data_IF_664121208845
#
_entry.id   IF_664121208845
#
_cell.length_a   1.000
_cell.length_b   1.000
_cell.length_c   1.000
_cell.angle_alpha   90.00
_cell.angle_beta   90.00
_cell.angle_gamma   90.00
#
_symmetry.space_group_name_H-M   'P 1'
#
loop_
_entity.id
_entity.type
_entity.pdbx_description
1 polymer ?
#
# COMPACT_ATOMS: atom_id res chain seq x y z
N UNK A 1 12.66 -10.95 14.99
CA UNK A 1 11.72 -10.28 14.32
C UNK A 1 11.80 -12.04 13.80
N UNK A 2 10.67 -12.68 13.44
CA UNK A 2 10.12 -13.75 12.78
C UNK A 2 9.00 -13.56 11.33
N UNK A 3 9.32 -13.64 10.32
CA UNK A 3 8.13 -13.22 9.25
C UNK A 3 6.91 -14.04 9.57
N UNK A 4 6.94 -15.14 9.86
CA UNK A 4 5.36 -16.19 9.87
C UNK A 4 4.78 -15.55 11.64
N UNK A 5 5.56 -15.40 12.51
CA UNK A 5 4.68 -14.67 13.92
C UNK A 5 4.74 -13.37 13.32
N UNK A 6 5.33 -12.25 12.40
CA UNK A 6 4.70 -11.15 12.43
C UNK A 6 3.22 -11.30 10.96
N UNK A 7 3.34 -12.09 10.64
CA UNK A 7 2.25 -12.37 9.24
C UNK A 7 0.59 -12.75 10.20
N UNK A 8 1.23 -13.67 11.14
CA UNK A 8 -0.09 -14.16 11.98
C UNK A 8 -0.83 -13.16 13.13
N UNK A 9 -0.03 -12.36 13.89
CA UNK A 9 -0.04 -11.07 14.07
C UNK A 9 -1.02 -10.36 13.08
N UNK A 10 -0.47 -9.65 11.95
CA UNK A 10 -1.05 -9.15 11.14
C UNK A 10 -2.08 -9.68 10.62
N UNK A 11 -2.70 -11.19 10.52
CA UNK A 11 -3.63 -12.16 10.34
C UNK A 11 -4.98 -11.38 11.86
N UNK A 12 -4.44 -11.25 12.99
CA UNK A 12 -5.39 -10.95 13.69
C UNK A 12 -5.49 -9.38 13.94
N UNK A 13 -4.94 -8.54 13.16
CA UNK A 13 -5.51 -7.20 13.52
C UNK A 13 -4.20 -6.63 14.37
N UNK A 14 -3.56 -6.82 15.16
CA UNK A 14 -2.41 -6.58 15.92
C UNK A 14 -1.64 -5.67 15.56
N UNK A 15 -1.48 -4.66 16.02
CA UNK A 15 -0.25 -3.44 15.49
C UNK A 15 0.88 -4.06 15.38
N UNK A 16 1.74 -3.55 14.23
CA UNK A 16 2.74 -3.65 13.50
C UNK A 16 3.66 -2.46 13.89
N UNK A 17 4.67 -2.52 14.59
CA UNK A 17 5.57 -1.44 14.36
C UNK A 17 6.36 -0.96 12.81
N UNK A 18 7.05 0.17 12.71
CA UNK A 18 7.35 0.59 11.44
C UNK A 18 8.67 -0.46 11.41
N UNK A 19 9.67 -0.63 12.26
CA UNK A 19 10.29 -1.38 12.16
C UNK A 19 10.05 -2.84 11.80
N UNK A 20 9.19 -3.09 12.19
CA UNK A 20 8.15 -4.71 12.37
C UNK A 20 8.15 -4.85 10.39
N UNK A 21 7.35 -3.92 9.94
CA UNK A 21 7.13 -3.31 9.07
C UNK A 21 8.08 -3.56 8.22
N UNK A 22 9.01 -2.62 8.30
CA UNK A 22 10.46 -2.67 7.28
C UNK A 22 10.85 -3.89 7.44
N UNK A 23 10.82 -5.02 8.67
CA UNK A 23 11.38 -6.35 8.50
C UNK A 23 10.77 -6.92 7.27
N UNK A 24 9.37 -6.82 7.47
CA UNK A 24 8.59 -7.67 6.70
C UNK A 24 9.11 -7.50 5.28
N UNK A 25 8.87 -6.35 5.00
CA UNK A 25 8.92 -5.57 3.75
C UNK A 25 10.66 -5.94 2.57
N UNK A 26 11.99 -6.28 3.55
CA UNK A 26 12.86 -6.79 3.61
C UNK A 26 12.91 -8.21 3.59
N UNK A 27 12.52 -9.16 3.93
CA UNK A 27 12.78 -10.69 4.54
C UNK A 27 11.19 -11.52 4.30
N UNK A 28 10.10 -10.96 4.30
CA UNK A 28 9.39 -11.94 3.75
C UNK A 28 8.87 -12.06 2.77
N UNK A 29 8.75 -13.46 2.13
CA UNK A 29 8.33 -13.61 0.72
C UNK A 29 7.30 -13.24 0.17
N UNK A 30 6.76 -13.05 -0.98
CA UNK A 30 5.60 -11.90 -1.73
C UNK A 30 4.80 -12.59 -1.71
N UNK A 31 4.62 -14.29 -1.89
CA UNK A 31 3.68 -14.83 -2.09
C UNK A 31 2.39 -14.84 -0.25
N UNK A 32 3.47 -15.45 0.74
CA UNK A 32 2.59 -14.84 1.67
C UNK A 32 2.34 -13.83 2.15
N UNK A 33 2.99 -12.54 1.60
CA UNK A 33 2.48 -11.15 1.54
C UNK A 33 1.25 -11.08 0.91
N UNK A 34 0.71 -11.36 0.27
CA UNK A 34 0.11 -11.25 -0.93
C UNK A 34 -0.87 -12.34 -0.08
N UNK A 35 -1.20 -13.55 0.24
CA UNK A 35 -1.92 -13.99 0.74
C UNK A 35 -3.04 -13.63 2.18
N UNK A 36 -1.69 -13.16 2.73
CA UNK A 36 -2.01 -12.14 4.42
C UNK A 36 -2.99 -11.15 3.82
N UNK A 37 -2.33 -10.39 3.03
CA UNK A 37 -3.09 -9.10 2.95
C UNK A 37 -5.01 -9.19 2.03
N UNK A 38 -4.32 -10.42 1.37
CA UNK A 38 -5.54 -11.16 0.77
C UNK A 38 -6.84 -11.48 1.75
N UNK A 39 -6.36 -11.98 2.73
CA UNK A 39 -6.97 -12.47 3.65
C UNK A 39 -7.65 -11.09 4.80
N UNK A 40 -6.57 -9.56 5.14
CA UNK A 40 -6.92 -9.11 5.80
C UNK A 40 -7.88 -8.21 4.82
N UNK A 41 -7.99 -8.07 3.64
CA UNK A 41 -8.82 -7.17 3.01
C UNK A 41 -10.31 -8.21 3.02
N UNK A 42 -10.24 -9.28 2.76
CA UNK A 42 -11.94 -10.10 2.86
C UNK A 42 -12.13 -10.02 4.19
N UNK A 43 -11.68 -9.40 5.59
CA UNK A 43 -11.98 -9.49 6.74
C UNK A 43 -12.27 -8.15 6.99
N UNK A 44 -11.97 -7.40 6.42
CA UNK A 44 -12.35 -5.28 6.67
C UNK A 44 -13.75 -5.35 5.35
N UNK A 45 -13.66 -6.31 4.28
CA UNK A 45 -14.75 -6.11 3.13
C UNK A 45 -15.56 -7.34 2.87
N UNK A 46 -16.05 -7.55 4.00
CA UNK A 46 -16.59 -9.23 3.64
C UNK A 46 -17.56 -9.67 2.22
N UNK A 47 -18.20 -8.57 1.84
CA UNK A 47 -19.21 -8.93 0.72
C UNK A 47 -18.63 -9.14 -0.37
N UNK A 48 -17.40 -9.39 -0.82
CA UNK A 48 -16.43 -10.26 -2.19
C UNK A 48 -16.90 -9.67 -2.91
N UNK A 49 -17.58 -8.57 -2.99
CA UNK A 49 -17.64 -7.43 -4.46
C UNK A 49 -16.37 -6.51 -4.62
N UNK A 50 -15.81 -6.59 -5.52
CA UNK A 50 -15.11 -5.44 -6.45
C UNK A 50 -15.77 -4.36 -6.78
N UNK A 51 -15.10 -3.37 -5.88
CA UNK A 51 -16.00 -1.70 -6.89
C UNK A 51 -15.50 -1.45 -7.81
N UNK A 52 -15.87 -0.30 -8.86
CA UNK A 52 -15.10 0.80 -9.25
C UNK A 52 -15.59 2.47 -9.28
N UNK A 53 -15.11 2.96 -9.53
CA UNK A 53 -15.20 4.27 -9.57
C UNK A 53 -14.96 5.29 -10.91
N UNK A 54 -15.94 6.14 -11.27
CA UNK A 54 -15.99 7.37 -12.53
C UNK A 54 -15.38 8.31 -11.90
N UNK A 55 -14.29 8.69 -11.95
CA UNK A 55 -13.57 9.73 -11.22
C UNK A 55 -13.23 10.68 -12.60
N UNK A 56 -13.62 12.18 -12.71
CA UNK A 56 -13.45 13.34 -13.33
C UNK A 56 -12.29 14.41 -12.73
N UNK A 57 -10.56 13.83 -12.58
CA UNK A 57 -9.54 14.70 -12.52
C UNK A 57 -9.49 16.32 -13.19
N UNK A 58 -10.03 17.24 -12.93
CA UNK A 58 -9.72 18.74 -13.81
C UNK A 58 -8.30 18.84 -13.43
N UNK A 59 -7.27 18.85 -14.20
CA UNK A 59 -6.05 19.45 -13.84
C UNK A 59 -6.20 20.57 -14.78
N UNK A 60 -6.33 21.81 -13.75
CA UNK A 60 -6.49 23.62 -14.54
C UNK A 60 -5.10 23.90 -14.97
N UNK A 61 -4.28 23.35 -14.49
CA UNK A 61 -2.48 23.85 -14.78
C UNK A 61 -1.92 22.66 -14.96
N UNK A 62 -0.75 22.95 -15.82
CA UNK A 62 0.42 21.95 -15.44
C UNK A 62 1.52 22.70 -14.99
N UNK A 63 1.36 23.59 -14.75
CA UNK A 63 2.52 24.78 -14.47
C UNK A 63 2.91 24.14 -12.93
N UNK A 64 3.92 23.82 -12.69
CA UNK A 64 4.51 24.36 -11.36
C UNK A 64 6.01 24.36 -10.95
N UNK A 65 6.29 24.85 -9.83
CA UNK A 65 7.56 25.81 -9.38
C UNK A 65 8.36 24.55 -8.42
N UNK A 66 7.55 23.34 -8.52
CA UNK A 66 8.33 22.29 -7.16
C UNK A 66 9.21 21.18 -7.90
N UNK A 67 10.56 21.49 -7.86
CA UNK A 67 11.39 20.38 -9.03
C UNK A 67 11.38 18.78 -8.16
N UNK A 68 10.33 18.60 -8.81
CA UNK A 68 9.88 16.86 -8.13
C UNK A 68 10.68 16.14 -9.08
N UNK A 69 11.27 15.53 -9.15
CA UNK A 69 12.62 14.35 -9.93
C UNK A 69 11.76 13.66 -10.91
N UNK A 70 10.50 13.36 -10.10
CA UNK A 70 9.34 12.25 -10.42
C UNK A 70 8.31 12.49 -11.60
N UNK A 71 8.55 13.66 -11.08
CA UNK A 71 6.57 14.60 -11.28
C UNK A 71 6.84 15.15 -12.70
N UNK A 72 6.28 14.89 -13.63
CA UNK A 72 6.16 15.61 -15.35
C UNK A 72 5.36 16.92 -15.40
N UNK A 73 5.07 17.16 -14.09
CA UNK A 73 4.60 18.89 -13.99
C UNK A 73 5.80 19.89 -14.00
N UNK A 74 6.98 19.28 -13.73
CA UNK A 74 8.46 20.64 -13.53
C UNK A 74 8.75 20.27 -14.81
N UNK A 75 9.23 21.66 -15.30
CA UNK A 75 9.71 21.65 -16.57
C UNK A 75 11.23 22.80 -16.10
N UNK A 76 12.74 22.40 -16.58
CA UNK A 76 13.69 23.40 -16.44
C UNK A 76 13.04 25.10 -16.97
N UNK A 77 13.40 25.92 -16.76
CA UNK A 77 13.12 27.24 -17.44
C UNK A 77 13.85 27.11 -19.23
#
# INVERSE_FOLDING_TARGET
MNTTDLLVRALNFDFLSAEEGLFLFKNANTPELMYVANELRKKQVPHGKVTWIIDRNVNTTNVCIANCKFCNFFRRP
#
